data_IF_057336186709
#
_entry.id   IF_057336186709
#
_cell.length_a   1.000
_cell.length_b   1.000
_cell.length_c   1.000
_cell.angle_alpha   90.00
_cell.angle_beta   90.00
_cell.angle_gamma   90.00
#
_symmetry.space_group_name_H-M   'P 1'
#
loop_
_entity.id
_entity.type
_entity.pdbx_description
1 polymer ?
#
# COMPACT_ATOMS: atom_id res chain seq x y z
N UNK A 1 4.74 10.22 18.13
CA UNK A 1 3.58 9.08 18.43
C UNK A 1 2.51 9.43 17.02
N UNK A 2 1.86 10.74 16.74
CA UNK A 2 1.23 10.87 16.37
C UNK A 2 0.85 10.28 14.51
N UNK A 3 2.37 10.93 13.80
CA UNK A 3 2.89 10.99 12.20
C UNK A 3 3.54 9.20 12.06
N UNK A 4 3.71 8.51 12.79
CA UNK A 4 4.03 7.21 12.69
C UNK A 4 2.67 6.37 13.04
N UNK A 5 1.44 6.63 13.50
CA UNK A 5 0.38 6.10 13.58
C UNK A 5 -0.12 6.46 12.65
N UNK A 6 -0.39 7.41 11.69
CA UNK A 6 -0.92 8.26 10.45
C UNK A 6 -0.63 7.12 9.28
N UNK A 7 0.60 6.92 9.47
CA UNK A 7 1.41 6.01 8.16
C UNK A 7 1.10 5.18 8.22
N UNK A 8 1.19 4.27 9.37
CA UNK A 8 0.37 2.84 9.27
C UNK A 8 -0.83 2.90 8.99
N UNK A 9 -1.68 3.63 9.06
CA UNK A 9 -3.15 3.93 8.96
C UNK A 9 -3.45 3.91 7.05
N UNK A 10 -2.11 4.68 6.59
CA UNK A 10 -2.51 5.28 5.43
C UNK A 10 -1.99 4.28 4.34
N UNK A 11 -1.05 3.23 4.90
CA UNK A 11 -0.41 2.19 4.60
C UNK A 11 -1.69 1.21 4.32
N UNK A 12 -1.97 1.04 5.11
CA UNK A 12 -3.11 -0.03 5.74
C UNK A 12 -4.10 -0.08 4.33
N UNK A 13 -4.83 1.54 4.53
CA UNK A 13 -5.94 1.50 3.31
C UNK A 13 -5.35 1.92 1.91
N UNK A 14 -4.10 2.22 1.73
CA UNK A 14 -3.76 1.92 0.07
C UNK A 14 -3.33 0.36 0.00
N UNK A 15 -2.95 -0.30 0.54
CA UNK A 15 -2.83 -2.03 0.42
C UNK A 15 -3.87 -2.39 0.70
N UNK A 16 -5.22 -2.09 1.04
CA UNK A 16 -6.49 -2.60 0.93
C UNK A 16 -7.17 -2.56 -0.42
N UNK A 17 -6.83 -0.56 -0.61
CA UNK A 17 -7.35 -0.20 -2.02
C UNK A 17 -6.88 -1.25 -3.28
N UNK A 18 -5.57 -1.58 -3.26
CA UNK A 18 -4.86 -1.86 -4.11
C UNK A 18 -5.01 -3.92 -4.42
N UNK A 19 -5.48 -4.52 -2.73
CA UNK A 19 -5.87 -5.65 -3.08
C UNK A 19 -7.77 -5.37 -3.59
N UNK A 20 -8.45 -4.95 -3.33
CA UNK A 20 -9.56 -5.05 -3.58
C UNK A 20 -9.89 -4.49 -4.90
N UNK A 21 -8.79 -3.53 -5.97
CA UNK A 21 -9.19 -2.73 -7.43
C UNK A 21 -7.93 -3.44 -8.15
N UNK A 22 -6.67 -3.89 -7.39
CA UNK A 22 -5.47 -4.18 -8.34
C UNK A 22 -5.82 -5.28 -9.27
N UNK A 23 -6.84 -6.41 -9.38
CA UNK A 23 -7.09 -6.83 -10.50
C UNK A 23 -7.30 -6.55 -11.48
N UNK A 24 -8.58 -5.38 -11.13
CA UNK A 24 -9.00 -4.55 -12.44
C UNK A 24 -8.08 -3.90 -12.34
N UNK A 25 -6.77 -2.94 -11.88
CA UNK A 25 -5.94 -2.09 -12.37
C UNK A 25 -5.29 -2.54 -12.91
N UNK A 26 -4.81 -3.94 -13.34
CA UNK A 26 -3.56 -4.59 -13.91
C UNK A 26 -4.14 -5.73 -15.02
N UNK A 27 -4.80 -5.27 -15.20
CA UNK A 27 -5.87 -6.26 -16.33
C UNK A 27 -5.79 -7.78 -16.13
N UNK A 28 -6.33 -8.10 -14.82
CA UNK A 28 -6.23 -9.82 -14.82
C UNK A 28 -5.37 -10.49 -14.08
N UNK A 29 -4.01 -9.32 -14.22
CA UNK A 29 -2.89 -10.02 -13.34
C UNK A 29 -2.78 -10.21 -11.55
N UNK A 30 -3.31 -11.17 -10.93
CA UNK A 30 -3.88 -10.77 -9.51
C UNK A 30 -2.19 -11.03 -8.70
N UNK A 31 -1.35 -11.29 -9.11
CA UNK A 31 0.00 -11.05 -8.46
C UNK A 31 0.36 -9.98 -8.41
N UNK A 32 -0.12 -8.67 -9.47
CA UNK A 32 0.80 -7.02 -9.27
C UNK A 32 0.09 -6.47 -8.18
N UNK A 33 -1.28 -6.66 -8.01
CA UNK A 33 -1.79 -6.00 -6.42
C UNK A 33 -1.24 -5.93 -5.42
N UNK A 34 -0.75 -7.57 -4.63
CA UNK A 34 0.48 -7.75 -3.64
C UNK A 34 1.42 -6.87 -3.98
N UNK A 35 2.46 -6.99 -4.98
CA UNK A 35 3.54 -6.63 -4.92
C UNK A 35 3.14 -4.94 -5.35
N UNK A 36 2.27 -4.14 -5.82
CA UNK A 36 2.25 -2.85 -5.84
C UNK A 36 1.55 -2.03 -4.23
N UNK A 37 0.95 -3.23 -3.08
CA UNK A 37 0.65 -2.65 -1.99
C UNK A 37 1.85 -2.93 -0.85
N UNK A 38 2.55 -4.04 -1.12
CA UNK A 38 4.08 -4.08 -0.28
C UNK A 38 4.87 -3.27 -0.73
N UNK A 39 5.02 -2.43 -2.12
CA UNK A 39 5.85 -1.60 -2.71
C UNK A 39 5.56 -0.36 -1.84
N UNK A 40 4.50 -0.04 -2.03
CA UNK A 40 3.53 1.25 -1.70
C UNK A 40 3.83 1.61 0.17
N UNK A 41 3.44 0.06 0.61
CA UNK A 41 3.83 0.44 1.88
C UNK A 41 5.28 0.35 2.60
N UNK A 42 6.55 -0.27 1.80
CA UNK A 42 8.16 0.08 1.77
C UNK A 42 7.87 1.76 1.56
N UNK A 43 7.07 2.19 0.57
CA UNK A 43 7.31 3.56 0.47
C UNK A 43 7.30 4.51 1.49
N UNK A 44 6.06 4.12 2.01
CA UNK A 44 5.27 5.08 2.87
C UNK A 44 6.13 4.90 4.35
N UNK A 45 6.49 3.45 4.50
CA UNK A 45 7.24 3.23 5.70
C UNK A 45 8.67 4.26 5.75
N UNK A 46 9.38 4.19 4.71
CA UNK A 46 10.22 4.88 4.72
C UNK A 46 10.36 6.73 4.61
N UNK A 47 9.55 6.75 3.94
CA UNK A 47 8.71 8.63 4.30
C UNK A 47 8.68 8.98 5.44
N UNK A 48 7.94 8.11 6.35
CA UNK A 48 7.60 8.93 7.43
C UNK A 48 8.61 8.03 8.94
N UNK A 49 9.91 7.56 8.42
CA UNK A 49 10.26 7.29 9.58
C UNK A 49 12.03 8.04 8.88
N UNK A 50 11.99 9.31 8.64
CA UNK A 50 12.74 10.30 7.89
C UNK A 50 12.70 11.22 9.37
#
# INVERSE_FOLDING_TARGET
MGEAFAAVIATAFVGMIFLLIGNDLFNGLPEMGPIAAIATASGLIVFFNK
#
